data_IF_593874916304
#
_entry.id   IF_593874916304
#
_cell.length_a   1.000
_cell.length_b   1.000
_cell.length_c   1.000
_cell.angle_alpha   90.00
_cell.angle_beta   90.00
_cell.angle_gamma   90.00
#
_symmetry.space_group_name_H-M   'P 1'
#
loop_
_entity.id
_entity.type
_entity.pdbx_description
1 polymer ?
#
# COMPACT_ATOMS: atom_id res chain seq x y z
N UNK A 1 -3.45 22.72 -14.29
CA UNK A 1 -4.33 21.85 -13.38
C UNK A 1 -3.90 20.32 -14.00
N UNK A 2 -3.49 19.86 -12.94
CA UNK A 2 -3.23 18.33 -13.66
C UNK A 2 -4.65 17.51 -12.97
N UNK A 3 -5.09 16.97 -13.92
CA UNK A 3 -6.03 16.24 -13.78
C UNK A 3 -5.60 14.97 -12.57
N UNK A 4 -7.08 14.48 -11.98
CA UNK A 4 -6.79 13.69 -10.92
C UNK A 4 -5.97 12.06 -11.48
N UNK A 5 -4.93 11.89 -12.07
CA UNK A 5 -4.43 10.62 -12.59
C UNK A 5 -4.27 9.81 -11.44
N UNK A 6 -4.60 9.97 -10.67
CA UNK A 6 -4.09 8.82 -9.07
C UNK A 6 -5.00 7.71 -8.69
N UNK A 7 -4.29 6.93 -7.83
CA UNK A 7 -5.38 5.60 -7.27
C UNK A 7 -6.60 6.02 -6.80
N UNK A 8 -6.64 7.21 -6.07
CA UNK A 8 -7.88 7.78 -5.37
C UNK A 8 -9.16 7.86 -6.11
N UNK A 9 -8.70 8.02 -7.42
CA UNK A 9 -10.08 8.18 -8.44
C UNK A 9 -10.58 7.04 -8.11
N UNK A 10 -9.84 5.64 -8.55
CA UNK A 10 -10.32 4.45 -8.70
C UNK A 10 -10.92 4.05 -7.80
N UNK A 11 -12.52 2.98 -8.47
CA UNK A 11 -13.32 2.81 -7.02
C UNK A 11 -12.42 2.10 -6.21
N UNK A 12 -13.41 1.63 -4.82
CA UNK A 12 -12.85 0.97 -3.76
C UNK A 12 -12.22 -0.31 -4.29
N UNK A 13 -12.96 -1.12 -4.64
CA UNK A 13 -12.82 -2.33 -5.48
C UNK A 13 -11.43 -2.17 -5.95
N UNK A 14 -11.14 -1.64 -7.28
CA UNK A 14 -9.91 -1.41 -7.67
C UNK A 14 -9.09 -0.99 -7.05
N UNK A 15 -9.06 -0.06 -6.21
CA UNK A 15 -7.75 0.52 -5.32
C UNK A 15 -7.50 -1.00 -4.35
N UNK A 16 -8.56 -1.08 -3.73
CA UNK A 16 -8.24 -3.15 -3.36
C UNK A 16 -7.23 -3.56 -3.85
N UNK A 17 -7.74 -4.21 -5.00
CA UNK A 17 -7.09 -5.10 -5.53
C UNK A 17 -5.32 -4.62 -5.92
N UNK A 18 -5.25 -3.21 -6.52
CA UNK A 18 -4.15 -3.22 -6.77
C UNK A 18 -2.92 -3.16 -5.72
N UNK A 19 -3.74 -2.72 -4.29
CA UNK A 19 -3.10 -2.85 -3.51
C UNK A 19 -2.87 -4.38 -2.42
N UNK A 20 -3.15 -4.97 -3.11
CA UNK A 20 -3.40 -6.58 -2.53
C UNK A 20 -1.89 -7.54 -3.92
N UNK A 21 -2.07 -6.64 -5.50
CA UNK A 21 -1.26 -6.88 -6.09
C UNK A 21 0.06 -6.14 -5.74
N UNK A 22 0.07 -5.13 -5.09
CA UNK A 22 1.64 -4.60 -4.94
C UNK A 22 2.12 -5.24 -3.88
N UNK A 23 1.43 -6.08 -2.65
CA UNK A 23 1.70 -5.98 -1.90
C UNK A 23 2.42 -8.18 -2.11
N UNK A 24 1.32 -8.50 -2.67
CA UNK A 24 1.49 -9.59 -3.55
C UNK A 24 3.16 -9.79 -4.11
N UNK A 25 3.18 -8.67 -5.15
CA UNK A 25 4.46 -8.59 -5.77
C UNK A 25 5.72 -8.01 -5.07
N UNK A 26 5.36 -8.20 -3.58
CA UNK A 26 6.87 -7.31 -2.93
C UNK A 26 7.19 -5.58 -3.70
N UNK A 27 5.79 -4.89 -3.63
CA UNK A 27 6.07 -3.89 -4.04
C UNK A 27 7.06 -3.34 -5.21
N UNK A 28 7.14 -4.41 -6.41
CA UNK A 28 7.31 -4.54 -7.79
C UNK A 28 6.28 -4.27 -8.81
N UNK A 29 6.92 -4.58 -9.50
CA UNK A 29 5.76 -5.27 -11.19
C UNK A 29 5.16 -3.67 -11.22
N UNK A 30 4.81 -2.50 -11.27
CA UNK A 30 4.26 -1.37 -11.67
C UNK A 30 4.01 -1.85 -12.63
N UNK A 31 4.98 -1.64 -14.08
CA UNK A 31 4.97 -1.72 -14.89
C UNK A 31 3.46 -2.63 -16.04
N UNK A 32 3.68 -3.68 -15.05
CA UNK A 32 2.79 -4.66 -15.36
C UNK A 32 1.41 -3.98 -15.14
N UNK A 33 1.27 -3.89 -13.42
CA UNK A 33 0.10 -3.29 -13.58
C UNK A 33 -0.77 -2.33 -13.81
N UNK A 34 0.57 -1.23 -14.21
CA UNK A 34 0.35 -0.11 -15.46
C UNK A 34 -0.52 -0.72 -16.56
N UNK A 35 -0.30 -1.21 -17.37
CA UNK A 35 -0.65 -1.88 -18.41
C UNK A 35 -1.81 -2.62 -18.54
N UNK A 36 -1.99 -3.52 -16.95
CA UNK A 36 -3.38 -4.05 -16.57
C UNK A 36 -4.41 -3.16 -16.20
N UNK A 37 -4.18 -2.36 -15.65
CA UNK A 37 -4.97 -1.02 -15.40
C UNK A 37 -5.53 -0.25 -16.62
N UNK A 38 -4.64 -0.23 -17.49
CA UNK A 38 -5.04 0.78 -18.87
C UNK A 38 -5.77 -0.58 -19.83
N UNK A 39 -5.49 -1.95 -19.63
CA UNK A 39 -5.87 -2.62 -20.33
C UNK A 39 -7.82 -2.34 -20.42
N UNK A 40 -7.78 -2.59 -18.62
CA UNK A 40 -9.32 -2.10 -17.85
C UNK A 40 -9.86 -0.56 -17.96
N UNK A 41 -9.31 0.57 -18.72
CA UNK A 41 -9.83 1.42 -19.43
C UNK A 41 -9.14 2.78 -18.41
N UNK A 42 -8.48 2.76 -17.67
CA UNK A 42 -7.89 2.97 -16.20
C UNK A 42 -6.38 3.56 -16.36
N UNK A 43 -6.28 5.06 -17.38
CA UNK A 43 -5.08 5.54 -17.37
C UNK A 43 -4.34 5.98 -16.14
N UNK A 44 -3.43 4.88 -15.01
CA UNK A 44 -2.80 5.27 -13.86
C UNK A 44 -1.36 4.94 -14.57
N UNK A 45 -0.48 6.01 -14.18
CA UNK A 45 0.65 6.18 -14.68
C UNK A 45 1.77 4.91 -13.42
N UNK A 46 2.64 4.44 -13.96
CA UNK A 46 3.45 4.20 -12.78
C UNK A 46 4.26 4.71 -11.71
N UNK A 47 4.38 5.67 -12.10
CA UNK A 47 4.64 6.75 -10.96
C UNK A 47 3.48 7.03 -9.62
N UNK A 48 2.50 6.96 -10.42
CA UNK A 48 0.99 6.90 -9.30
C UNK A 48 0.86 5.63 -8.60
N UNK A 49 1.21 4.22 -9.31
CA UNK A 49 1.69 3.24 -8.72
C UNK A 49 2.41 3.09 -7.53
N UNK A 50 3.73 3.58 -7.71
CA UNK A 50 5.01 3.23 -7.03
C UNK A 50 4.70 4.68 -5.46
N UNK A 51 3.81 5.27 -5.49
CA UNK A 51 3.99 6.24 -4.56
C UNK A 51 2.80 5.89 -4.26
N UNK A 52 1.60 5.08 -4.05
CA UNK A 52 0.64 4.45 -3.59
C UNK A 52 1.56 3.11 -2.80
N UNK A 53 2.40 2.75 -3.79
CA UNK A 53 3.17 1.36 -3.05
C UNK A 53 3.58 1.86 -2.30
N UNK A 54 4.64 3.08 -1.82
CA UNK A 54 5.60 3.67 -0.79
C UNK A 54 4.16 4.01 0.16
N UNK A 55 3.09 4.76 0.20
CA UNK A 55 2.24 4.89 1.18
C UNK A 55 1.94 3.49 1.67
N UNK A 56 1.82 2.59 1.01
CA UNK A 56 1.12 1.25 1.73
C UNK A 56 2.22 0.24 2.72
N UNK A 57 4.01 0.88 2.08
CA UNK A 57 4.75 0.20 2.86
C UNK A 57 5.03 1.37 4.24
N UNK A 58 4.68 2.35 4.26
CA UNK A 58 4.64 3.54 5.09
C UNK A 58 3.96 2.62 6.46
N UNK A 59 2.65 2.82 5.97
CA UNK A 59 1.36 2.31 6.72
C UNK A 59 1.94 0.74 7.52
N UNK A 60 2.50 -0.05 6.98
CA UNK A 60 2.77 -1.52 7.19
C UNK A 60 3.81 -1.61 8.13
N UNK A 61 5.20 -0.68 7.77
CA UNK A 61 5.98 -0.39 8.42
C UNK A 61 5.43 -0.05 9.95
N UNK A 62 4.70 0.97 10.02
CA UNK A 62 4.09 1.56 11.52
C UNK A 62 3.24 0.25 12.06
N UNK A 63 2.23 0.18 11.38
CA UNK A 63 1.52 -1.17 12.05
C UNK A 63 2.60 -2.41 12.28
N UNK A 64 3.54 -2.32 11.94
CA UNK A 64 4.52 -3.49 12.21
C UNK A 64 5.20 -2.83 14.02
N UNK A 65 5.88 -1.74 13.83
CA UNK A 65 6.51 -0.91 14.58
C UNK A 65 5.63 -0.99 16.12
N UNK A 66 4.11 -0.17 15.97
CA UNK A 66 3.28 -0.67 16.63
C UNK A 66 2.55 -1.66 17.50
N UNK A 67 2.70 -3.03 17.10
CA UNK A 67 2.54 -4.35 17.22
C UNK A 67 4.00 -4.73 18.33
N UNK A 68 5.45 -4.02 17.66
CA UNK A 68 6.60 -4.53 18.28
C UNK A 68 6.56 -3.59 20.18
N UNK A 69 6.18 -2.09 19.83
CA UNK A 69 5.95 -1.60 21.35
C UNK A 69 5.25 -2.46 22.11
N UNK A 70 3.87 -2.72 21.48
CA UNK A 70 3.11 -3.29 22.55
C UNK A 70 3.35 -4.35 23.21
N UNK A 71 4.16 -5.50 22.43
CA UNK A 71 5.05 -6.39 23.19
C UNK A 71 5.70 -6.60 23.93
N UNK A 72 6.48 -5.56 23.44
CA UNK A 72 7.67 -5.22 24.53
C UNK A 72 6.86 -4.29 25.96
N UNK A 73 5.73 -3.34 26.28
CA UNK A 73 5.30 -2.99 27.50
C UNK A 73 4.47 -4.11 27.79
N UNK A 74 4.17 -4.96 27.10
CA UNK A 74 3.13 -5.81 27.66
C UNK A 74 4.26 -7.07 29.08
N UNK A 75 5.17 -7.08 28.08
CA UNK A 75 6.90 -7.87 28.64
C UNK A 75 7.24 -6.94 30.57
N UNK A 76 7.06 -5.87 29.76
CA UNK A 76 7.57 -4.91 31.11
C UNK A 76 6.63 -5.10 32.06
N UNK A 77 5.24 -5.21 31.79
CA UNK A 77 4.17 -5.31 32.44
C UNK A 77 3.80 -6.84 33.46
N UNK A 78 4.63 -8.03 33.17
CA UNK A 78 4.13 -9.20 33.48
C UNK A 78 5.97 -9.28 34.77
N UNK A 79 6.51 -8.56 34.08
CA UNK A 79 7.75 -8.78 35.07
C UNK A 79 7.53 -7.98 36.02
N UNK A 80 6.60 -6.87 36.52
CA UNK A 80 6.49 -6.29 37.72
C UNK A 80 4.99 -6.62 39.18
N UNK A 81 4.32 -7.90 38.52
CA UNK A 81 3.55 -8.46 39.38
C UNK A 81 3.88 -9.53 39.97
#
# INVERSE_FOLDING_TARGET
MSKPSGISVLPLHIQREVEEQIVANGFGGYKQLEVCLRERGFCISKSALHRFGQEIKALQLQANRAAMVKRAKARAQREAQ
#
